data_IF_887306000216
#
_entry.id   IF_887306000216
#
_cell.length_a   1.000
_cell.length_b   1.000
_cell.length_c   1.000
_cell.angle_alpha   90.00
_cell.angle_beta   90.00
_cell.angle_gamma   90.00
#
_symmetry.space_group_name_H-M   'P 1'
#
loop_
_entity.id
_entity.type
_entity.pdbx_description
1 polymer ?
#
# COMPACT_ATOMS: atom_id res chain seq x y z
N UNK A 1 11.78 23.81 15.07
CA UNK A 1 11.25 22.53 15.87
C UNK A 1 11.80 21.23 14.85
N UNK A 2 12.10 20.45 15.51
CA UNK A 2 12.46 19.35 14.66
C UNK A 2 11.38 18.05 15.18
N UNK A 3 10.93 17.05 14.32
CA UNK A 3 9.80 16.50 14.35
C UNK A 3 9.96 14.94 13.82
N UNK A 4 9.96 14.03 14.49
CA UNK A 4 10.25 12.31 14.28
C UNK A 4 9.09 11.83 14.25
N UNK A 5 8.34 11.48 13.10
CA UNK A 5 7.08 10.65 12.98
C UNK A 5 7.20 9.19 13.55
N UNK A 6 6.80 8.04 14.29
CA UNK A 6 6.63 7.10 14.35
C UNK A 6 5.57 6.20 13.40
N UNK A 7 6.04 5.44 13.13
CA UNK A 7 5.26 4.30 12.33
C UNK A 7 4.49 5.54 11.16
N UNK A 8 4.82 6.16 10.14
CA UNK A 8 4.39 7.13 9.54
C UNK A 8 3.66 6.16 8.03
N UNK A 9 4.46 5.29 7.78
CA UNK A 9 4.12 4.42 6.46
C UNK A 9 2.92 3.32 7.10
N UNK A 10 2.44 3.63 8.14
CA UNK A 10 1.80 2.63 8.96
C UNK A 10 1.81 1.12 8.92
N UNK A 11 2.79 0.48 9.06
CA UNK A 11 3.69 -0.53 8.82
C UNK A 11 2.73 -1.72 9.93
N UNK A 12 2.92 -0.78 11.50
CA UNK A 12 2.61 -1.23 12.60
C UNK A 12 0.83 -1.61 12.37
N UNK A 13 0.29 -0.81 12.67
CA UNK A 13 -1.15 -0.29 13.24
C UNK A 13 -2.08 -0.18 11.65
N UNK A 14 -1.58 -0.22 10.67
CA UNK A 14 -2.40 -0.32 9.29
C UNK A 14 -3.26 0.62 8.71
N UNK A 15 -2.30 2.26 9.48
CA UNK A 15 -2.92 3.47 8.92
C UNK A 15 -1.49 4.32 8.99
N UNK A 16 -1.39 5.02 8.00
CA UNK A 16 -0.32 6.10 7.78
C UNK A 16 -0.40 7.20 8.29
N UNK A 17 0.65 8.16 8.14
CA UNK A 17 0.66 9.95 8.44
C UNK A 17 -0.14 10.03 9.86
N UNK A 18 -0.33 8.88 11.45
CA UNK A 18 -0.60 9.68 12.62
C UNK A 18 -0.57 10.48 12.87
N UNK A 19 1.07 10.76 13.07
CA UNK A 19 1.87 11.91 13.66
C UNK A 19 1.37 13.46 12.86
N UNK A 20 1.68 13.32 11.89
CA UNK A 20 1.18 14.54 10.88
C UNK A 20 0.30 14.64 10.71
N UNK A 21 -0.98 13.87 10.74
CA UNK A 21 -2.26 13.75 11.18
C UNK A 21 -2.71 14.56 12.38
N UNK A 22 -1.60 14.45 13.70
CA UNK A 22 -1.83 14.98 14.70
C UNK A 22 -1.45 16.47 14.92
N UNK A 23 -0.22 16.49 14.10
CA UNK A 23 0.22 17.83 13.56
C UNK A 23 -0.48 19.08 13.23
N UNK A 24 -1.36 18.48 12.25
CA UNK A 24 -2.20 19.02 11.08
C UNK A 24 -3.47 19.10 11.86
N UNK A 25 -3.73 19.45 13.35
CA UNK A 25 -5.03 19.17 13.87
C UNK A 25 -6.31 18.08 13.27
N UNK A 26 -5.66 17.04 12.30
CA UNK A 26 -6.55 16.36 11.52
C UNK A 26 -6.76 14.74 12.19
N UNK A 27 -6.06 14.52 13.53
CA UNK A 27 -5.69 13.08 14.01
C UNK A 27 -7.61 12.70 14.43
N UNK A 28 -7.68 11.32 13.97
CA UNK A 28 -9.23 10.53 14.58
C UNK A 28 -8.68 9.98 15.42
N UNK A 29 -9.61 10.37 16.48
CA UNK A 29 -9.26 9.48 17.77
C UNK A 29 -9.47 7.93 17.95
N UNK A 30 -10.16 7.77 16.91
CA UNK A 30 -10.87 6.43 16.56
C UNK A 30 -9.68 5.36 16.34
N UNK A 31 -9.07 6.05 16.11
CA UNK A 31 -7.30 5.12 15.16
C UNK A 31 -6.71 4.90 16.59
N UNK A 32 -7.03 5.89 18.05
CA UNK A 32 -6.05 4.52 19.11
C UNK A 32 -6.74 3.60 19.45
N UNK A 33 -7.63 3.03 19.49
CA UNK A 33 -8.06 1.51 19.28
C UNK A 33 -7.79 0.50 18.50
N UNK A 34 -7.12 1.16 17.32
CA UNK A 34 -6.46 -0.23 16.20
C UNK A 34 -5.47 -0.97 16.83
N UNK A 35 -5.76 -2.17 16.69
CA UNK A 35 -4.39 -2.90 17.59
C UNK A 35 -3.40 -3.45 16.20
N UNK A 36 -2.23 -3.80 16.27
CA UNK A 36 -1.32 -4.75 15.69
C UNK A 36 -1.67 -5.85 15.52
N UNK A 37 -0.53 -7.09 15.20
CA UNK A 37 -0.30 -8.22 14.73
C UNK A 37 -0.39 -8.70 16.00
N UNK A 38 -0.34 -8.18 17.25
CA UNK A 38 -0.02 -8.81 18.61
C UNK A 38 -1.27 -7.95 19.94
N UNK A 39 -2.35 -7.30 19.17
CA UNK A 39 -3.43 -6.80 19.57
C UNK A 39 -3.05 -5.76 20.11
N UNK A 40 -2.04 -5.27 20.58
CA UNK A 40 -1.55 -4.10 21.18
C UNK A 40 -1.96 -2.39 20.60
N UNK A 41 -3.25 -2.11 21.27
CA UNK A 41 -3.63 -0.50 20.73
C UNK A 41 -2.69 0.61 20.67
N UNK A 42 -3.08 1.34 19.58
CA UNK A 42 -1.63 2.49 19.03
C UNK A 42 -1.96 3.28 20.75
N UNK A 43 -3.09 3.39 21.23
CA UNK A 43 -3.36 4.11 22.80
C UNK A 43 -1.89 3.19 23.40
N UNK A 44 -2.53 1.78 23.94
CA UNK A 44 -1.27 1.45 24.83
C UNK A 44 0.08 1.58 24.07
N UNK A 45 0.42 1.25 22.46
CA UNK A 45 1.74 1.69 22.23
C UNK A 45 2.37 2.95 22.56
N UNK A 46 1.19 4.53 22.37
CA UNK A 46 2.13 5.50 22.75
C UNK A 46 2.49 5.57 24.15
N UNK A 47 1.34 4.82 25.11
CA UNK A 47 1.80 5.06 26.63
C UNK A 47 3.04 3.99 27.01
N UNK A 48 3.04 3.51 26.30
CA UNK A 48 4.57 2.10 26.74
C UNK A 48 5.74 2.84 25.90
N UNK A 49 5.59 4.13 25.27
CA UNK A 49 6.56 4.83 24.40
C UNK A 49 7.19 5.77 25.42
N UNK A 50 5.96 6.27 26.83
CA UNK A 50 5.82 7.78 27.19
C UNK A 50 5.39 8.50 26.97
N UNK A 51 4.36 8.39 25.73
CA UNK A 51 3.67 9.36 25.53
C UNK A 51 2.18 9.93 26.13
N UNK A 52 1.53 10.97 25.77
CA UNK A 52 0.54 11.29 26.29
C UNK A 52 -0.66 11.20 25.42
N UNK A 53 -1.32 10.64 25.27
CA UNK A 53 -2.74 10.61 24.06
C UNK A 53 -3.20 11.52 24.16
N UNK A 54 -4.08 11.79 26.06
CA UNK A 54 -5.18 12.83 25.94
C UNK A 54 -3.99 14.31 25.56
N UNK A 55 -2.72 14.51 25.57
CA UNK A 55 -2.15 15.64 24.47
C UNK A 55 -2.50 15.34 23.12
N UNK A 56 -2.82 14.55 22.74
CA UNK A 56 -2.50 14.68 21.22
C UNK A 56 -3.10 16.04 20.66
N UNK A 57 -4.61 16.35 20.79
CA UNK A 57 -5.34 18.00 20.62
C UNK A 57 -4.24 19.25 20.57
N UNK A 58 -3.43 19.51 21.33
CA UNK A 58 -2.63 20.22 22.04
C UNK A 58 -1.27 20.50 20.71
N UNK A 59 -1.33 19.64 19.82
CA UNK A 59 0.19 19.40 18.64
C UNK A 59 -0.61 19.78 17.89
N UNK A 60 -1.61 20.16 17.26
CA UNK A 60 -1.90 21.36 16.32
C UNK A 60 -1.49 22.10 16.13
N UNK A 61 -0.89 22.46 14.94
CA UNK A 61 0.05 23.64 14.22
C UNK A 61 -1.42 24.10 13.33
N UNK A 62 -2.28 23.74 12.79
CA UNK A 62 -3.58 24.31 11.95
C UNK A 62 -3.49 25.69 11.75
N UNK A 63 -3.39 26.04 13.11
CA UNK A 63 -3.67 27.83 13.56
C UNK A 63 -2.45 28.65 14.35
N UNK A 64 -1.70 27.70 13.89
CA UNK A 64 0.03 28.30 13.96
C UNK A 64 0.94 29.39 12.85
N UNK A 65 1.88 30.32 13.39
CA UNK A 65 1.88 30.96 11.95
C UNK A 65 3.19 30.15 11.56
N UNK A 66 3.54 28.91 10.89
CA UNK A 66 4.47 28.38 10.38
C UNK A 66 5.02 28.71 9.33
N UNK A 67 6.21 29.30 9.07
CA UNK A 67 6.96 29.73 7.93
C UNK A 67 7.10 28.77 6.86
N UNK A 68 7.68 27.58 6.97
CA UNK A 68 7.63 26.70 6.17
C UNK A 68 7.61 25.59 6.85
N UNK A 69 7.31 24.39 5.85
CA UNK A 69 7.85 23.06 6.34
C UNK A 69 9.20 22.41 5.80
N UNK A 70 9.68 21.67 6.21
CA UNK A 70 10.58 20.91 5.53
C UNK A 70 10.50 19.34 5.92
N UNK A 71 10.61 18.69 5.04
CA UNK A 71 10.83 17.19 5.20
C UNK A 71 11.88 16.31 4.68
N UNK A 72 12.84 15.60 5.43
CA UNK A 72 14.19 14.78 4.57
C UNK A 72 13.13 13.34 4.73
N UNK A 73 13.21 12.76 3.67
CA UNK A 73 12.41 11.38 3.35
C UNK A 73 13.13 10.33 2.43
N UNK A 74 13.84 9.27 2.82
CA UNK A 74 14.25 8.52 1.86
C UNK A 74 13.37 8.24 0.88
N UNK A 75 13.93 7.80 -0.41
CA UNK A 75 13.29 7.98 -1.47
C UNK A 75 12.81 6.73 -2.02
N UNK A 76 12.91 5.40 -1.46
CA UNK A 76 12.57 4.49 -1.35
C UNK A 76 12.74 3.76 -2.84
N UNK A 77 13.50 4.23 -3.57
CA UNK A 77 14.01 3.52 -5.07
C UNK A 77 15.43 3.67 -5.35
N UNK A 78 16.10 3.20 -6.07
CA UNK A 78 17.44 3.38 -6.86
C UNK A 78 17.26 4.63 -7.43
N UNK A 79 16.97 5.06 -7.94
CA UNK A 79 17.42 6.36 -8.84
C UNK A 79 18.63 7.36 -8.42
N UNK A 80 18.36 7.89 -7.16
CA UNK A 80 19.46 8.74 -6.88
C UNK A 80 20.45 8.03 -6.68
N UNK A 81 20.63 6.74 -6.18
CA UNK A 81 22.07 6.12 -5.42
C UNK A 81 22.80 5.70 -7.09
N UNK A 82 21.61 5.37 -7.87
CA UNK A 82 21.94 5.17 -9.45
C UNK A 82 23.09 6.12 -10.46
N UNK A 83 22.58 7.48 -9.86
CA UNK A 83 22.87 8.75 -10.24
C UNK A 83 23.89 9.43 -9.75
N UNK A 84 24.36 8.64 -8.04
CA UNK A 84 25.49 9.40 -7.10
C UNK A 84 25.13 10.19 -6.79
N UNK A 85 23.70 10.66 -6.98
CA UNK A 85 23.30 12.10 -6.03
C UNK A 85 23.04 11.72 -4.50
N UNK A 86 23.42 12.71 -3.35
CA UNK A 86 23.04 12.44 -2.26
C UNK A 86 22.02 12.98 -2.33
N UNK A 87 21.16 13.92 -2.52
CA UNK A 87 20.05 14.47 -2.23
C UNK A 87 19.11 14.93 -3.86
N UNK A 88 17.52 14.60 -3.39
CA UNK A 88 16.90 15.02 -4.54
C UNK A 88 16.08 15.78 -4.38
N UNK A 89 15.13 16.77 -4.78
CA UNK A 89 14.22 17.70 -4.50
C UNK A 89 12.95 17.49 -4.91
N UNK A 90 12.07 16.76 -4.67
CA UNK A 90 10.78 16.56 -4.53
C UNK A 90 9.76 17.54 -5.35
N UNK A 91 9.38 17.16 -6.82
CA UNK A 91 8.62 18.35 -7.81
C UNK A 91 7.41 17.71 -7.66
N UNK A 92 7.09 16.61 -7.77
CA UNK A 92 5.85 16.23 -7.61
C UNK A 92 5.13 15.33 -7.39
N UNK A 93 4.13 14.68 -6.38
CA UNK A 93 3.92 13.43 -5.93
C UNK A 93 2.69 12.47 -6.55
N UNK A 94 3.12 11.09 -6.80
CA UNK A 94 2.84 10.57 -7.73
C UNK A 94 1.44 10.05 -7.15
N UNK A 95 0.20 9.67 -8.05
CA UNK A 95 -0.80 9.58 -7.89
C UNK A 95 -0.94 7.90 -7.55
N UNK A 96 -1.75 7.52 -7.14
CA UNK A 96 -1.86 6.08 -6.91
C UNK A 96 -3.13 5.58 -6.75
N UNK A 97 -3.62 4.21 -7.25
CA UNK A 97 -4.72 3.53 -7.80
C UNK A 97 -4.30 2.53 -7.24
N UNK A 98 -5.42 1.84 -6.33
CA UNK A 98 -5.65 0.58 -5.46
C UNK A 98 -6.76 -0.21 -6.39
N UNK A 99 -6.56 -1.58 -6.84
CA UNK A 99 -7.31 -2.38 -7.40
C UNK A 99 -7.54 -3.22 -6.78
N UNK A 100 -8.91 -4.30 -6.94
CA UNK A 100 -8.79 -5.47 -6.36
C UNK A 100 -9.73 -5.81 -7.41
N UNK A 101 -9.86 -7.17 -7.81
CA UNK A 101 -9.83 -7.83 -9.22
C UNK A 101 -10.68 -9.19 -8.54
N UNK A 102 -11.36 -9.31 -9.09
CA UNK A 102 -11.89 -10.53 -8.92
C UNK A 102 -12.31 -11.57 -9.91
N UNK A 103 -11.72 -12.92 -10.74
CA UNK A 103 -11.55 -13.54 -12.12
C UNK A 103 -12.48 -14.89 -11.53
N UNK A 104 -13.46 -14.97 -12.18
CA UNK A 104 -14.71 -16.03 -12.01
C UNK A 104 -14.63 -16.95 -13.23
N UNK A 105 -13.82 -17.98 -13.31
CA UNK A 105 -14.15 -19.39 -14.17
C UNK A 105 -14.70 -20.07 -13.52
N UNK A 106 -14.85 -21.58 -13.57
CA UNK A 106 -15.06 -22.86 -13.57
C UNK A 106 -14.32 -23.79 -13.18
N UNK A 107 -14.95 -24.51 -11.42
CA UNK A 107 -13.91 -25.14 -11.62
C UNK A 107 -13.63 -26.95 -11.75
N UNK A 108 -13.10 -27.31 -12.41
CA UNK A 108 -13.05 -28.87 -13.23
C UNK A 108 -12.02 -29.71 -12.83
N UNK A 109 -11.97 -31.11 -13.02
CA UNK A 109 -11.04 -31.43 -12.94
C UNK A 109 -10.14 -31.80 -14.01
N UNK A 110 -8.60 -31.32 -13.18
CA UNK A 110 -7.57 -30.57 -14.14
C UNK A 110 -6.63 -31.83 -15.09
N UNK A 111 -7.19 -33.04 -15.19
CA UNK A 111 -6.54 -34.30 -16.03
C UNK A 111 -7.89 -34.54 -16.91
N UNK A 112 -9.19 -34.21 -16.68
CA UNK A 112 -10.11 -34.65 -17.79
C UNK A 112 -11.19 -33.82 -18.14
N UNK A 113 -11.52 -32.48 -17.85
CA UNK A 113 -11.56 -31.29 -18.59
C UNK A 113 -10.62 -30.67 -20.01
N UNK A 114 -11.04 -30.70 -21.35
CA UNK A 114 -9.94 -30.43 -22.50
C UNK A 114 -9.97 -29.09 -21.99
N UNK A 115 -8.78 -28.90 -22.84
CA UNK A 115 -8.26 -27.85 -22.26
C UNK A 115 -9.02 -26.28 -23.52
N UNK A 116 -9.64 -26.34 -24.44
CA UNK A 116 -10.99 -25.42 -25.23
C UNK A 116 -11.90 -25.59 -24.36
N UNK A 117 -12.44 -26.38 -23.44
CA UNK A 117 -13.18 -26.42 -22.71
C UNK A 117 -13.45 -25.55 -21.40
N UNK A 118 -12.06 -25.23 -20.59
CA UNK A 118 -12.03 -24.71 -19.75
C UNK A 118 -12.18 -22.63 -19.17
N UNK A 119 -12.58 -22.87 -17.95
CA UNK A 119 -12.72 -21.39 -17.57
C UNK A 119 -11.85 -21.38 -16.41
N UNK A 120 -11.03 -21.41 -16.81
CA UNK A 120 -9.82 -21.33 -15.89
C UNK A 120 -9.33 -19.61 -14.75
N UNK A 121 -9.90 -19.40 -14.12
CA UNK A 121 -9.88 -18.19 -13.62
C UNK A 121 -8.40 -18.10 -12.88
N UNK A 122 -7.37 -19.09 -12.76
CA UNK A 122 -5.91 -18.66 -11.96
C UNK A 122 -5.32 -18.05 -13.99
N UNK A 123 -4.97 -19.23 -14.76
CA UNK A 123 -4.91 -18.81 -16.21
C UNK A 123 -5.46 -16.88 -16.60
N UNK A 124 -6.56 -17.17 -16.45
CA UNK A 124 -6.79 -15.62 -16.85
C UNK A 124 -6.43 -14.41 -15.90
N UNK A 125 -6.22 -14.73 -14.86
CA UNK A 125 -5.61 -13.77 -13.80
C UNK A 125 -3.97 -13.62 -14.24
N UNK A 126 -3.28 -14.70 -14.39
CA UNK A 126 -2.10 -14.64 -14.87
C UNK A 126 -1.70 -14.09 -16.24
N UNK A 127 -2.52 -13.64 -16.96
CA UNK A 127 -2.80 -12.92 -18.19
C UNK A 127 -3.02 -11.54 -17.41
N UNK A 128 -3.77 -11.19 -17.13
CA UNK A 128 -3.99 -9.74 -16.14
C UNK A 128 -2.82 -8.96 -15.19
N UNK A 129 -2.03 -9.97 -15.05
CA UNK A 129 -0.87 -9.87 -14.02
C UNK A 129 0.39 -9.19 -15.37
N UNK A 130 0.74 -10.09 -16.15
CA UNK A 130 1.37 -10.19 -17.20
C UNK A 130 0.96 -8.41 -18.00
N UNK A 131 -0.17 -8.28 -17.95
CA UNK A 131 -0.94 -7.38 -19.05
C UNK A 131 -0.56 -6.15 -18.44
N UNK A 132 -1.09 -6.00 -17.09
CA UNK A 132 -0.73 -4.63 -16.02
C UNK A 132 1.32 -4.48 -16.43
N UNK A 133 1.57 -5.60 -15.61
CA UNK A 133 3.43 -5.39 -16.13
C UNK A 133 3.89 -4.47 -17.19
N UNK A 134 3.31 -5.07 -18.87
CA UNK A 134 3.51 -4.75 -20.10
C UNK A 134 2.96 -3.37 -20.24
N UNK A 135 1.77 -3.06 -20.01
CA UNK A 135 1.23 -1.86 -20.34
C UNK A 135 2.05 -0.58 -19.60
N UNK A 136 2.48 -0.61 -17.83
CA UNK A 136 3.18 -0.25 -17.22
C UNK A 136 4.45 -0.05 -18.00
N UNK A 137 5.04 -0.96 -18.22
CA UNK A 137 6.60 -0.75 -18.86
C UNK A 137 6.52 0.32 -19.69
N UNK A 138 5.05 -0.34 -20.95
CA UNK A 138 5.43 0.50 -22.32
C UNK A 138 5.36 1.46 -22.35
N UNK A 139 4.93 2.19 -20.84
CA UNK A 139 4.58 3.65 -20.42
C UNK A 139 5.45 5.00 -20.53
N UNK A 140 6.91 4.27 -21.08
CA UNK A 140 8.21 5.16 -20.94
C UNK A 140 7.95 5.75 -19.51
N UNK A 141 8.00 5.26 -18.35
CA UNK A 141 8.18 5.74 -17.10
C UNK A 141 7.05 6.87 -16.36
N UNK A 142 6.03 6.57 -17.41
CA UNK A 142 4.90 7.60 -16.49
C UNK A 142 3.86 7.18 -15.81
N UNK A 143 4.13 5.74 -16.16
CA UNK A 143 3.67 4.61 -15.20
C UNK A 143 4.32 4.31 -14.64
N UNK A 144 4.09 3.00 -13.07
CA UNK A 144 4.70 2.32 -12.27
C UNK A 144 3.23 1.10 -11.95
N UNK A 145 3.38 0.12 -12.31
CA UNK A 145 2.37 -0.73 -12.22
C UNK A 145 2.72 -2.42 -11.10
N UNK A 146 2.01 -2.19 -9.89
CA UNK A 146 2.37 -4.10 -9.53
C UNK A 146 1.49 -4.86 -9.17
N UNK A 147 0.97 -5.84 -9.60
CA UNK A 147 0.60 -6.70 -8.82
C UNK A 147 0.94 -7.34 -7.50
N UNK A 148 0.54 -6.68 -6.31
CA UNK A 148 1.61 -7.34 -5.11
C UNK A 148 0.81 -8.28 -4.36
N UNK A 149 -0.45 -8.55 -5.22
CA UNK A 149 -1.25 -10.04 -4.67
C UNK A 149 -1.79 -11.02 -5.53
N UNK A 150 -1.62 -12.25 -5.86
CA UNK A 150 -2.60 -12.91 -6.52
C UNK A 150 -2.97 -14.31 -5.62
N UNK A 151 -4.23 -14.73 -5.62
CA UNK A 151 -4.71 -15.54 -4.33
C UNK A 151 -5.91 -16.59 -5.61
N UNK A 152 -5.49 -17.96 -5.09
CA UNK A 152 -7.01 -18.77 -5.21
C UNK A 152 -7.65 -18.71 -4.18
N UNK A 153 -8.81 -18.51 -4.52
CA UNK A 153 -10.12 -19.13 -3.46
C UNK A 153 -9.60 -20.29 -3.08
N UNK A 154 -10.28 -20.45 -2.19
CA UNK A 154 -10.21 -21.58 -1.18
C UNK A 154 -8.66 -22.25 -1.24
N UNK A 155 -7.97 -21.95 -1.54
CA UNK A 155 -5.90 -22.13 -1.64
C UNK A 155 -5.52 -22.98 -2.57
N UNK A 156 -6.82 -23.18 -3.54
CA UNK A 156 -6.67 -24.49 -5.27
C UNK A 156 -5.93 -25.85 -4.64
N UNK A 157 -6.19 -26.83 -5.59
CA UNK A 157 -5.20 -28.26 -5.84
C UNK A 157 -4.67 -28.43 -6.78
N UNK A 158 -3.83 -29.10 -6.95
CA UNK A 158 -2.81 -29.61 -8.06
C UNK A 158 -3.78 -30.07 -8.95
N UNK A 159 -4.91 -30.97 -8.88
CA UNK A 159 -5.68 -31.54 -9.63
C UNK A 159 -7.29 -30.90 -10.27
N UNK A 160 -7.52 -29.54 -9.70
CA UNK A 160 -8.35 -28.89 -9.89
C UNK A 160 -8.07 -27.33 -10.86
N UNK A 161 -8.91 -27.14 -11.33
CA UNK A 161 -9.00 -25.68 -12.45
C UNK A 161 -9.40 -25.07 -11.55
N UNK A 162 -8.74 -23.71 -11.11
CA UNK A 162 -8.98 -22.80 -10.19
C UNK A 162 -10.55 -21.85 -10.52
N UNK A 163 -11.26 -22.32 -10.21
CA UNK A 163 -13.02 -21.51 -10.11
C UNK A 163 -13.09 -20.16 -10.29
N UNK A 164 -11.85 -19.42 -9.31
CA UNK A 164 -12.29 -17.72 -8.69
C UNK A 164 -10.63 -17.80 -8.53
N UNK A 165 -9.93 -16.60 -8.79
CA UNK A 165 -8.79 -16.21 -8.56
C UNK A 165 -9.25 -14.57 -8.40
N UNK A 166 -8.05 -13.72 -7.45
CA UNK A 166 -8.43 -12.54 -6.78
C UNK A 166 -6.94 -11.71 -6.79
N UNK A 167 -6.98 -10.77 -7.36
CA UNK A 167 -5.81 -10.32 -7.38
C UNK A 167 -6.06 -8.61 -6.86
N UNK A 168 -4.91 -8.32 -6.26
CA UNK A 168 -4.93 -6.71 -5.90
C UNK A 168 -3.49 -5.86 -6.22
N UNK A 169 -3.80 -4.91 -6.86
CA UNK A 169 -2.36 -3.91 -7.44
C UNK A 169 -3.08 -3.11 -7.27
N UNK A 170 -1.54 -2.01 -7.84
CA UNK A 170 -1.72 -0.49 -7.82
C UNK A 170 -0.77 -0.04 -8.68
N UNK A 171 -1.72 0.97 -9.57
CA UNK A 171 -0.74 1.91 -10.73
C UNK A 171 -0.37 3.08 -10.16
N UNK A 172 0.69 3.47 -9.99
CA UNK A 172 1.26 4.76 -9.84
C UNK A 172 1.18 5.56 -11.00
N UNK A 173 1.07 7.07 -11.32
CA UNK A 173 1.08 7.79 -12.22
C UNK A 173 1.69 9.37 -11.82
N UNK A 174 2.63 9.66 -12.87
CA UNK A 174 3.00 11.31 -12.54
C UNK A 174 2.41 12.46 -13.23
N UNK A 175 1.67 13.08 -12.74
CA UNK A 175 1.11 14.17 -13.69
C UNK A 175 1.76 15.49 -14.04
#
# INVERSE_FOLDING_TARGET
>A
EVVAFGDEEGVRFGFSMAGSRALAGRFDPALLERGDCDGVTLRAAIAAFGGDVDAIPSLSRAHANVAAFVEVHIEQGPVLLERGLALGVVTSIAGSTRIAARVVGLAGHAGTVPMGARRDALAAAAEMTLSVESYTAASAGTLVGTVGKLAIDGGGAINVIPGEARLRFTVRFND
#
